data_IF_281630293807
#
_entry.id   IF_281630293807
#
_cell.length_a   1.000
_cell.length_b   1.000
_cell.length_c   1.000
_cell.angle_alpha   90.00
_cell.angle_beta   90.00
_cell.angle_gamma   90.00
#
_symmetry.space_group_name_H-M   'P 1'
#
loop_
_entity.id
_entity.type
_entity.pdbx_description
1 polymer ?
#
# COMPACT_ATOMS: atom_id res chain seq x y z
N UNK A 1 8.39 3.62 16.19
CA UNK A 1 9.55 3.04 17.18
C UNK A 1 10.46 3.09 16.86
N UNK A 2 11.73 3.81 16.83
CA UNK A 2 12.92 3.34 17.23
C UNK A 2 13.47 2.01 17.85
N UNK A 3 13.46 0.96 17.42
CA UNK A 3 14.24 0.10 18.34
C UNK A 3 14.62 0.28 19.50
N UNK A 4 14.40 -0.40 20.41
CA UNK A 4 15.05 -0.09 22.30
C UNK A 4 16.75 -0.29 22.16
N UNK A 5 16.78 -1.06 21.14
CA UNK A 5 18.68 -1.82 20.90
C UNK A 5 19.09 -1.84 19.67
N UNK A 6 19.96 -0.83 19.75
CA UNK A 6 20.76 -0.28 18.99
C UNK A 6 21.17 -1.78 17.82
N UNK A 7 20.50 -2.60 17.74
CA UNK A 7 20.40 -3.83 16.67
C UNK A 7 19.57 -3.25 15.49
N UNK A 8 20.37 -3.89 14.14
CA UNK A 8 19.97 -3.41 12.86
C UNK A 8 19.11 -4.62 13.18
N UNK A 9 17.22 -3.83 12.77
CA UNK A 9 16.43 -5.38 12.14
C UNK A 9 16.96 -6.22 11.03
N UNK A 10 17.25 -7.19 11.42
CA UNK A 10 17.95 -8.81 10.14
C UNK A 10 16.06 -9.21 9.43
N UNK A 11 14.80 -8.94 10.59
CA UNK A 11 13.72 -9.64 10.62
C UNK A 11 12.54 -9.06 10.34
N UNK A 12 11.54 -9.39 9.75
CA UNK A 12 10.37 -8.63 9.83
C UNK A 12 9.23 -10.14 10.30
N UNK A 13 8.43 -9.75 11.32
CA UNK A 13 7.49 -11.18 11.71
C UNK A 13 6.02 -10.12 10.89
N UNK A 14 5.05 -11.22 10.24
CA UNK A 14 3.90 -10.14 9.28
C UNK A 14 3.02 -11.30 10.11
N UNK A 15 2.05 -10.99 10.34
CA UNK A 15 0.54 -11.03 10.71
C UNK A 15 -0.46 -11.75 10.19
N UNK A 16 -0.74 -12.90 9.43
CA UNK A 16 -1.09 -13.23 8.03
C UNK A 16 -3.04 -13.42 8.80
N UNK A 17 -3.84 -13.55 7.64
CA UNK A 17 -5.00 -14.54 7.63
C UNK A 17 -4.55 -15.62 7.85
N UNK A 18 -5.56 -16.72 8.66
CA UNK A 18 -5.33 -18.19 8.38
C UNK A 18 -6.22 -18.71 7.50
N UNK A 19 -5.78 -19.80 6.97
CA UNK A 19 -6.83 -21.08 6.14
C UNK A 19 -8.03 -21.21 7.26
N UNK A 20 -7.69 -21.81 8.33
CA UNK A 20 -8.39 -22.24 9.00
C UNK A 20 -10.03 -21.64 9.28
N UNK A 21 -9.73 -19.95 8.78
CA UNK A 21 -11.02 -19.17 8.88
C UNK A 21 -10.84 -17.79 9.31
N UNK A 22 -12.57 -17.21 9.00
CA UNK A 22 -12.34 -15.75 9.24
C UNK A 22 -11.80 -15.66 10.63
N UNK A 23 -10.87 -14.36 10.96
CA UNK A 23 -10.71 -13.81 12.14
C UNK A 23 -9.59 -14.76 12.89
N UNK A 24 -9.09 -16.00 12.57
CA UNK A 24 -7.96 -16.61 12.82
C UNK A 24 -7.03 -16.08 11.93
N UNK A 25 -5.61 -15.68 12.77
CA UNK A 25 -4.33 -14.92 12.53
C UNK A 25 -3.01 -16.00 12.85
N UNK A 26 -2.44 -15.62 11.94
CA UNK A 26 -1.10 -16.75 11.84
C UNK A 26 0.12 -15.75 11.97
N UNK A 27 1.10 -15.73 12.71
CA UNK A 27 2.43 -14.97 12.23
C UNK A 27 3.45 -15.68 11.99
N UNK A 28 3.75 -15.29 10.25
CA UNK A 28 5.42 -15.51 10.07
C UNK A 28 6.33 -14.75 9.80
N UNK A 29 8.03 -15.31 9.91
CA UNK A 29 8.92 -14.45 9.85
C UNK A 29 9.20 -14.04 8.61
N UNK A 30 10.26 -13.23 8.12
CA UNK A 30 10.46 -13.28 7.05
C UNK A 30 11.98 -12.69 6.78
N UNK A 31 13.05 -12.90 6.73
CA UNK A 31 14.80 -12.48 6.60
C UNK A 31 14.53 -11.52 5.59
N UNK A 32 15.27 -10.15 6.36
CA UNK A 32 15.78 -8.65 5.72
C UNK A 32 16.66 -8.85 4.64
N UNK A 33 17.82 -10.18 5.59
CA UNK A 33 19.39 -10.12 4.54
C UNK A 33 19.31 -11.44 4.01
N UNK A 34 20.17 -11.82 3.45
CA UNK A 34 20.60 -12.99 2.82
C UNK A 34 21.78 -13.35 3.30
N UNK A 35 22.37 -14.74 3.50
CA UNK A 35 23.56 -14.86 4.67
C UNK A 35 24.64 -14.18 3.84
N UNK A 36 24.77 -13.71 2.62
CA UNK A 36 25.91 -12.28 2.76
C UNK A 36 25.59 -10.58 3.35
N UNK A 37 24.94 -10.69 3.84
CA UNK A 37 23.95 -9.55 4.20
C UNK A 37 23.50 -8.61 3.26
N UNK A 38 23.38 -8.92 2.24
CA UNK A 38 22.40 -8.30 1.45
C UNK A 38 20.98 -8.24 1.73
N UNK A 39 20.49 -6.70 0.84
CA UNK A 39 18.87 -6.61 1.58
C UNK A 39 18.15 -7.60 0.44
N UNK A 40 17.46 -8.12 1.13
CA UNK A 40 16.41 -9.05 0.52
C UNK A 40 14.88 -7.99 -0.51
N UNK A 41 14.84 -7.12 0.08
CA UNK A 41 13.34 -5.75 -0.60
C UNK A 41 14.10 -5.59 -2.27
N UNK A 42 13.01 -5.46 -2.65
CA UNK A 42 13.74 -4.59 -4.51
C UNK A 42 12.94 -3.30 -4.10
N UNK A 43 14.05 -2.05 -4.36
CA UNK A 43 13.69 -0.87 -4.82
C UNK A 43 13.28 -0.22 -6.02
N UNK A 44 13.09 0.90 -6.46
CA UNK A 44 12.44 1.13 -7.55
C UNK A 44 13.67 1.47 -8.71
N UNK A 45 13.49 1.07 -9.84
CA UNK A 45 14.90 0.87 -10.95
C UNK A 45 15.73 1.96 -11.18
N UNK A 46 14.80 3.39 -11.27
CA UNK A 46 14.98 4.47 -11.49
C UNK A 46 15.57 5.41 -10.36
N UNK A 47 14.59 5.32 -9.67
CA UNK A 47 14.76 6.54 -8.57
C UNK A 47 15.23 5.73 -6.90
N UNK A 48 15.04 4.87 -7.02
CA UNK A 48 15.76 3.96 -5.87
C UNK A 48 15.41 4.64 -4.62
N UNK A 49 15.63 5.10 -3.85
CA UNK A 49 14.88 5.17 -1.89
C UNK A 49 14.36 6.38 -2.43
N UNK A 50 14.42 7.30 -3.36
CA UNK A 50 13.10 8.74 -3.22
C UNK A 50 12.11 8.08 -4.00
N UNK A 51 11.24 6.65 -4.60
CA UNK A 51 10.66 6.55 -4.23
C UNK A 51 10.38 5.19 -2.97
N UNK A 52 9.19 5.93 -1.95
CA UNK A 52 9.66 5.10 -0.54
C UNK A 52 8.83 3.73 -1.06
N UNK A 53 8.32 3.20 -1.85
CA UNK A 53 8.04 1.81 -2.13
C UNK A 53 9.10 0.99 -2.20
N UNK A 54 8.81 -0.87 -1.54
CA UNK A 54 10.58 -1.52 -1.63
C UNK A 54 9.05 -2.50 -1.68
N UNK A 55 9.36 -3.87 -2.06
CA UNK A 55 9.14 -4.75 -2.35
C UNK A 55 9.95 -6.09 -1.33
N UNK A 56 9.25 -6.62 -0.49
CA UNK A 56 9.33 -7.82 -0.26
C UNK A 56 9.35 -9.45 -0.90
N UNK A 57 9.50 -10.27 -1.11
CA UNK A 57 9.10 -11.84 -1.32
C UNK A 57 9.20 -12.15 -0.33
N UNK A 58 7.77 -13.24 -0.62
CA UNK A 58 7.11 -13.90 1.04
C UNK A 58 7.83 -15.01 0.57
N UNK A 59 8.42 -16.18 1.56
CA UNK A 59 8.59 -17.20 1.71
C UNK A 59 8.14 -18.16 2.69
N UNK A 60 7.43 -17.66 3.23
CA UNK A 60 6.86 -18.74 4.86
C UNK A 60 5.35 -18.39 4.44
N UNK A 61 5.04 -19.12 3.47
CA UNK A 61 3.45 -19.08 3.11
C UNK A 61 2.14 -19.95 3.81
N UNK A 62 2.88 -21.32 4.61
CA UNK A 62 1.92 -22.35 4.62
C UNK A 62 1.09 -21.80 5.83
N UNK A 63 -0.37 -22.33 5.74
CA UNK A 63 -1.52 -21.67 6.28
C UNK A 63 -1.88 -20.16 6.14
N UNK A 64 -1.09 -19.43 5.49
CA UNK A 64 -1.61 -18.01 5.00
C UNK A 64 -2.43 -18.02 3.74
N UNK A 65 -3.36 -17.44 3.92
CA UNK A 65 -4.89 -16.83 3.60
C UNK A 65 -4.42 -15.62 2.66
N UNK A 66 -3.82 -15.15 1.21
CA UNK A 66 -3.65 -14.27 0.48
C UNK A 66 -5.01 -13.75 -0.07
N UNK A 67 -4.89 -12.33 0.36
CA UNK A 67 -6.12 -11.63 -0.57
C UNK A 67 -5.78 -10.29 -1.21
N UNK A 68 -4.75 -10.68 -2.01
CA UNK A 68 -3.91 -9.69 -2.96
C UNK A 68 -4.62 -8.58 -3.80
N UNK A 69 -4.39 -7.18 -3.71
CA UNK A 69 -4.73 -6.39 -4.68
C UNK A 69 -4.46 -6.56 -6.22
N UNK A 70 -5.34 -6.37 -7.18
CA UNK A 70 -4.38 -6.71 -8.25
C UNK A 70 -4.13 -5.70 -8.60
N UNK A 71 -3.10 -5.52 -9.02
CA UNK A 71 -1.62 -4.47 -9.83
C UNK A 71 -2.54 -4.06 -11.20
N UNK A 72 -2.81 -4.63 -12.00
CA UNK A 72 -3.39 -4.14 -13.22
C UNK A 72 -4.79 -3.61 -12.78
N UNK A 73 -5.55 -2.88 -13.57
CA UNK A 73 -6.93 -2.22 -13.58
C UNK A 73 -7.93 -2.69 -13.54
N UNK A 74 -8.68 -3.47 -12.39
CA UNK A 74 -9.67 -4.48 -12.83
C UNK A 74 -11.22 -3.83 -13.30
N UNK A 75 -10.95 -2.50 -13.44
CA UNK A 75 -11.95 -1.46 -14.16
C UNK A 75 -11.75 -0.38 -14.60
N UNK A 76 -10.99 -0.16 -16.00
CA UNK A 76 -10.62 0.62 -16.94
C UNK A 76 -11.48 1.51 -17.34
N UNK A 77 -12.79 1.49 -17.26
CA UNK A 77 -13.44 2.29 -17.43
C UNK A 77 -13.58 3.34 -16.50
N UNK A 78 -13.37 3.09 -14.95
CA UNK A 78 -13.81 3.72 -13.83
C UNK A 78 -13.07 5.16 -13.86
N UNK A 79 -13.83 6.15 -13.79
CA UNK A 79 -13.03 7.58 -13.86
C UNK A 79 -12.40 7.88 -12.76
N UNK A 80 -11.55 8.14 -12.20
CA UNK A 80 -10.74 8.41 -10.84
C UNK A 80 -10.00 10.10 -10.98
N UNK A 81 -10.32 11.35 -10.20
CA UNK A 81 -9.71 12.20 -10.55
C UNK A 81 -10.01 12.74 -9.02
N UNK A 82 -9.33 14.21 -9.07
CA UNK A 82 -9.82 14.79 -8.02
C UNK A 82 -11.22 15.16 -7.42
N UNK A 83 -11.18 15.17 -6.01
CA UNK A 83 -12.60 14.54 -5.45
C UNK A 83 -12.97 13.14 -5.46
N UNK A 84 -12.49 12.62 -5.92
CA UNK A 84 -12.66 11.01 -6.00
C UNK A 84 -12.47 10.64 -4.98
N UNK A 85 -13.79 9.48 -4.04
CA UNK A 85 -13.05 9.10 -2.45
C UNK A 85 -12.59 8.31 -2.77
N UNK A 86 -11.86 8.38 -2.04
CA UNK A 86 -10.73 6.99 -1.81
C UNK A 86 -10.86 6.50 -0.03
N UNK A 87 -10.16 5.17 0.41
CA UNK A 87 -9.98 4.75 1.15
C UNK A 87 -8.71 3.86 2.24
N UNK A 88 -8.03 4.65 3.04
CA UNK A 88 -6.37 4.03 3.04
C UNK A 88 -6.79 3.46 4.31
N UNK A 89 -6.56 2.17 3.68
CA UNK A 89 -6.88 1.06 4.57
C UNK A 89 -5.42 0.29 5.70
N UNK A 90 -5.31 0.80 6.77
CA UNK A 90 -4.08 0.36 7.82
C UNK A 90 -4.52 0.21 8.96
N UNK A 91 -3.08 0.51 9.58
CA UNK A 91 -3.68 0.50 10.93
C UNK A 91 -2.80 1.41 11.75
N UNK A 92 -3.62 3.02 12.20
CA UNK A 92 -3.33 4.21 12.28
C UNK A 92 -2.86 3.64 13.86
N UNK A 93 -2.32 4.47 14.09
CA UNK A 93 -1.80 4.22 15.78
C UNK A 93 -1.77 2.74 16.51
N UNK A 94 -1.41 2.24 15.19
CA UNK A 94 -1.50 0.63 15.72
C UNK A 94 -2.55 -0.12 16.32
N UNK A 95 -3.78 0.63 16.25
CA UNK A 95 -5.13 0.01 16.18
C UNK A 95 -5.76 -1.11 15.16
N UNK A 96 -5.97 -1.95 15.25
CA UNK A 96 -6.81 -2.74 14.55
C UNK A 96 -8.38 -3.52 15.31
N UNK A 97 -8.78 -3.84 14.63
CA UNK A 97 -10.18 -4.44 15.25
C UNK A 97 -10.11 -5.99 14.91
N UNK A 98 -11.19 -6.80 15.49
CA UNK A 98 -11.47 -7.98 15.69
C UNK A 98 -10.00 -9.40 15.53
N UNK A 99 -9.39 -8.88 16.50
CA UNK A 99 -7.96 -9.28 15.86
C UNK A 99 -7.34 -8.41 14.85
N UNK A 100 -6.99 -8.88 14.30
CA UNK A 100 -5.44 -7.89 12.91
C UNK A 100 -6.57 -7.06 12.05
N UNK A 101 -7.76 -6.94 11.75
CA UNK A 101 -8.75 -6.50 11.06
C UNK A 101 -7.92 -4.80 10.78
N UNK A 102 -7.72 -4.49 9.59
CA UNK A 102 -7.35 -3.16 9.56
C UNK A 102 -8.55 -2.19 9.44
N UNK A 103 -7.92 -0.49 9.66
CA UNK A 103 -9.32 0.22 9.74
C UNK A 103 -9.41 1.12 8.29
N UNK A 104 -10.31 1.36 8.37
CA UNK A 104 -10.63 2.02 7.16
C UNK A 104 -10.72 4.09 7.12
N UNK A 105 -9.43 4.31 6.79
CA UNK A 105 -9.52 5.65 6.67
C UNK A 105 -9.92 6.25 5.52
N UNK A 106 -11.62 7.20 5.64
CA UNK A 106 -11.42 7.93 4.48
C UNK A 106 -10.93 9.20 4.09
N UNK A 107 -11.12 9.27 3.03
CA UNK A 107 -10.41 10.50 2.23
C UNK A 107 -10.91 10.87 0.90
N UNK A 108 -10.20 11.69 0.40
CA UNK A 108 -10.39 12.25 -1.37
C UNK A 108 -9.26 12.39 -1.99
N UNK A 109 -9.13 12.31 -3.25
CA UNK A 109 -7.74 12.26 -4.08
C UNK A 109 -7.96 14.44 -4.42
N UNK A 110 -6.93 14.56 -3.91
CA UNK A 110 -6.22 16.23 -3.52
C UNK A 110 -5.62 16.64 -4.81
N UNK A 111 -5.00 16.09 -5.46
CA UNK A 111 -4.57 16.54 -6.77
C UNK A 111 -5.04 16.19 -8.42
N UNK A 112 -4.13 16.02 -8.84
CA UNK A 112 -5.05 15.47 -10.45
C UNK A 112 -4.02 13.92 -10.82
N UNK A 113 -4.75 13.03 -10.35
CA UNK A 113 -5.02 11.71 -10.43
C UNK A 113 -3.90 11.29 -11.66
N UNK A 114 -3.85 11.42 -12.81
CA UNK A 114 -3.40 11.16 -14.09
C UNK A 114 -1.54 11.84 -14.43
N UNK A 115 -1.40 12.88 -13.57
CA UNK A 115 -0.22 14.00 -13.67
C UNK A 115 0.45 13.50 -12.54
N UNK A 116 1.73 13.34 -12.76
CA UNK A 116 3.07 13.32 -11.91
C UNK A 116 3.17 14.79 -10.66
N UNK A 117 3.09 14.72 -9.63
CA UNK A 117 3.25 15.63 -8.48
C UNK A 117 4.91 15.67 -8.46
N UNK A 118 5.59 16.55 -8.82
CA UNK A 118 6.86 16.52 -8.43
C UNK A 118 7.64 16.02 -9.27
N UNK A 119 7.41 15.71 -10.75
CA UNK A 119 7.95 15.19 -12.10
C UNK A 119 8.31 13.38 -11.01
N UNK A 120 7.60 13.46 -9.58
CA UNK A 120 7.76 11.62 -9.50
C UNK A 120 6.05 10.97 -9.34
N UNK A 121 6.29 9.74 -9.88
CA UNK A 121 5.04 8.57 -9.83
C UNK A 121 4.26 8.49 -8.57
N UNK A 122 3.62 9.79 -8.35
CA UNK A 122 2.38 9.90 -6.89
C UNK A 122 1.61 10.88 -7.12
N UNK A 123 0.82 11.48 -6.25
CA UNK A 123 -0.01 12.33 -6.22
C UNK A 123 -0.65 12.28 -4.77
N UNK A 124 -1.51 13.49 -4.60
CA UNK A 124 -1.96 13.85 -3.20
C UNK A 124 -3.46 13.20 -3.04
N UNK A 125 -3.52 13.27 -1.98
CA UNK A 125 -5.06 12.82 -1.22
C UNK A 125 -5.05 13.93 0.19
N UNK A 126 -6.22 13.73 0.46
CA UNK A 126 -6.73 14.76 1.72
C UNK A 126 -7.58 13.45 2.35
N UNK A 127 -6.91 12.99 3.54
CA UNK A 127 -7.42 12.31 4.41
C UNK A 127 -6.39 12.34 6.05
N UNK A 128 -7.56 12.57 6.74
CA UNK A 128 -7.35 12.15 8.16
C UNK A 128 -6.51 10.77 8.88
N UNK A 129 -5.23 10.98 8.19
CA UNK A 129 -3.97 9.86 8.37
C UNK A 129 -3.45 9.84 9.74
N UNK A 130 -2.72 8.84 10.43
CA UNK A 130 -1.83 8.95 11.54
C UNK A 130 -1.01 8.28 11.32
N UNK A 131 0.18 8.19 12.25
CA UNK A 131 1.54 7.27 12.31
C UNK A 131 0.50 5.94 12.65
N UNK A 132 1.62 4.79 11.81
CA UNK A 132 0.82 3.58 11.85
C UNK A 132 0.34 3.18 10.11
N UNK A 133 -0.15 4.30 9.63
CA UNK A 133 -1.26 4.10 8.21
C UNK A 133 0.15 4.61 6.75
N UNK A 134 1.64 4.57 6.75
CA UNK A 134 2.71 4.65 6.06
C UNK A 134 2.81 3.16 5.64
N UNK A 135 2.60 2.63 4.60
CA UNK A 135 2.56 1.12 3.83
C UNK A 135 1.24 0.80 3.46
N UNK A 136 0.32 1.82 4.08
CA UNK A 136 -1.19 1.28 3.73
C UNK A 136 -1.55 1.53 2.41
N UNK A 137 -2.57 0.19 2.25
CA UNK A 137 -2.89 0.52 0.00
C UNK A 137 -4.09 1.45 0.59
N UNK A 138 -3.98 2.16 -0.74
CA UNK A 138 -5.16 3.41 -0.86
C UNK A 138 -6.00 2.85 -1.96
N UNK A 139 -7.07 2.95 -1.57
CA UNK A 139 -8.20 2.08 -2.57
C UNK A 139 -9.33 2.68 -2.47
N UNK A 140 -9.98 2.56 -4.14
CA UNK A 140 -11.06 3.16 -4.37
C UNK A 140 -12.48 2.32 -3.70
N UNK A 141 -13.13 2.02 -3.32
CA UNK A 141 -14.40 0.96 -2.93
C UNK A 141 -15.69 1.68 -3.26
N UNK A 142 -15.90 0.79 -4.14
CA UNK A 142 -17.54 0.95 -3.85
C UNK A 142 -18.54 -0.08 -3.66
N UNK A 143 -19.05 -0.23 -2.66
CA UNK A 143 -20.22 -1.06 -1.91
C UNK A 143 -21.20 -1.95 -3.43
N UNK A 144 -20.87 -1.59 -4.52
CA UNK A 144 -22.40 -1.44 -5.49
C UNK A 144 -23.27 -0.73 -5.75
N UNK A 145 -23.76 -0.07 -6.76
CA UNK A 145 -24.55 0.54 -7.37
C UNK A 145 -24.26 1.38 -8.62
N UNK A 146 -24.37 2.55 -8.83
CA UNK A 146 -24.36 2.88 -10.40
C UNK A 146 -22.68 4.01 -10.22
N UNK A 147 -21.94 3.73 -11.46
CA UNK A 147 -20.77 4.98 -11.08
C UNK A 147 -20.50 4.67 -12.63
N UNK A 148 -19.83 5.83 -12.83
CA UNK A 148 -19.65 6.65 -14.05
C UNK A 148 -18.34 6.10 -15.05
N UNK A 149 -18.80 5.36 -15.71
CA UNK A 149 -17.70 5.08 -16.69
C UNK A 149 -17.49 5.61 -18.10
N UNK A 150 -16.13 6.45 -18.49
CA UNK A 150 -16.60 7.12 -19.72
C UNK A 150 -17.59 7.85 -20.25
N UNK A 151 -18.18 8.95 -19.20
CA UNK A 151 -19.42 9.38 -18.84
C UNK A 151 -20.56 8.60 -18.94
N UNK A 152 -20.61 7.58 -19.16
CA UNK A 152 -22.11 6.75 -19.13
C UNK A 152 -22.15 6.18 -17.35
N UNK A 153 -23.56 5.98 -17.11
CA UNK A 153 -23.80 5.81 -15.62
C UNK A 153 -24.27 3.79 -16.00
N UNK A 154 -23.21 3.13 -15.46
CA UNK A 154 -23.44 2.34 -15.76
C UNK A 154 -23.91 1.44 -14.15
N UNK A 155 -25.05 0.45 -14.31
CA UNK A 155 -25.45 -0.42 -12.92
C UNK A 155 -24.89 -1.28 -12.88
N UNK A 156 -23.60 -2.06 -12.04
CA UNK A 156 -23.26 -3.49 -12.02
C UNK A 156 -23.13 -3.57 -10.76
N UNK A 157 -24.16 -4.51 -10.93
CA UNK A 157 -23.89 -6.03 -9.67
C UNK A 157 -22.54 -6.14 -9.21
N UNK A 158 -22.20 -5.43 -7.66
CA UNK A 158 -21.10 -6.49 -7.17
C UNK A 158 -20.56 -4.84 -6.20
N UNK A 159 -19.72 -5.52 -5.61
CA UNK A 159 -18.60 -4.19 -5.21
C UNK A 159 -17.41 -4.46 -5.80
N UNK A 160 -17.31 -2.89 -5.86
CA UNK A 160 -15.55 -2.75 -7.04
C UNK A 160 -14.33 -2.10 -5.34
N UNK A 161 -13.42 -2.94 -5.92
CA UNK A 161 -11.97 -2.43 -5.10
C UNK A 161 -11.12 -2.46 -6.12
N UNK A 162 -10.75 -1.14 -6.59
CA UNK A 162 -9.43 -0.77 -7.15
C UNK A 162 -8.14 -0.03 -5.87
N UNK A 163 -6.85 -0.76 -6.62
CA UNK A 163 -5.99 -0.09 -6.03
C UNK A 163 -5.29 0.93 -6.56
N UNK A 164 -5.41 2.27 -5.72
CA UNK A 164 -5.02 3.70 -6.43
C UNK A 164 -3.40 3.90 -6.12
N UNK A 165 -2.65 3.24 -5.26
CA UNK A 165 -1.05 3.08 -4.46
C UNK A 165 -1.05 2.92 -3.56
N UNK A 166 0.11 3.24 -2.81
CA UNK A 166 0.31 2.72 -1.33
C UNK A 166 0.29 4.01 -1.11
N UNK A 167 0.17 4.88 0.56
CA UNK A 167 0.16 5.82 1.11
C UNK A 167 1.68 5.82 1.89
N UNK A 168 2.46 6.74 1.88
CA UNK A 168 3.92 6.99 2.10
C UNK A 168 3.73 7.93 3.79
N UNK A 169 2.88 9.07 3.43
CA UNK A 169 3.13 9.80 4.89
C UNK A 169 2.27 11.20 4.54
N UNK A 170 2.20 12.43 5.41
CA UNK A 170 2.17 13.30 5.36
C UNK A 170 2.87 14.35 5.00
N UNK A 171 2.61 15.82 4.48
CA UNK A 171 3.44 16.50 3.59
C UNK A 171 3.91 17.14 4.67
N UNK A 172 3.35 17.33 6.01
CA UNK A 172 3.88 17.71 7.41
C UNK A 172 2.99 17.37 8.77
N UNK A 173 3.12 17.87 9.37
CA UNK A 173 2.54 17.01 11.12
C UNK A 173 1.67 17.79 10.99
N UNK A 174 0.95 18.98 10.56
CA UNK A 174 -0.38 19.54 10.62
C UNK A 174 -1.17 19.97 9.30
N UNK A 175 -0.49 18.96 8.29
CA UNK A 175 -1.31 18.61 7.07
C UNK A 175 -2.37 17.78 7.52
N UNK A 176 -3.36 17.77 6.60
CA UNK A 176 -3.91 16.38 5.87
C UNK A 176 -3.81 15.65 4.94
N UNK A 177 -3.13 16.55 4.36
CA UNK A 177 -2.46 15.96 2.91
C UNK A 177 -0.90 14.97 3.13
N UNK A 178 -1.37 14.03 1.86
CA UNK A 178 -0.64 13.18 2.43
C UNK A 178 -0.39 12.51 0.62
N UNK A 179 1.00 11.60 0.37
CA UNK A 179 1.41 11.15 -0.66
C UNK A 179 0.80 9.48 -0.88
N UNK A 180 0.65 9.20 -1.71
CA UNK A 180 -0.17 8.27 -2.67
C UNK A 180 1.38 8.00 -3.59
N UNK A 181 1.85 6.68 -3.76
CA UNK A 181 2.73 5.95 -4.57
C UNK A 181 1.80 5.67 -5.85
N UNK A 182 1.62 6.13 -6.98
CA UNK A 182 1.19 5.30 -7.83
C UNK A 182 1.00 3.57 -8.06
N UNK A 183 0.07 2.65 -8.25
CA UNK A 183 0.50 1.33 -8.59
C UNK A 183 1.60 1.22 -10.04
N UNK A 184 1.50 2.26 -10.81
CA UNK A 184 2.57 1.71 -11.92
C UNK A 184 4.14 1.70 -11.00
N UNK A 185 4.20 2.92 -9.92
CA UNK A 185 5.79 2.78 -9.21
C UNK A 185 5.92 1.57 -8.28
N UNK A 186 4.76 0.72 -8.26
CA UNK A 186 4.90 -0.46 -7.52
C UNK A 186 5.02 -1.38 -8.74
N UNK A 187 4.34 -1.50 -9.34
CA UNK A 187 4.79 -2.27 -10.69
C UNK A 187 5.61 -2.09 -11.18
N UNK A 188 7.03 -1.00 -11.47
CA UNK A 188 8.03 -0.89 -11.71
C UNK A 188 8.97 -1.88 -10.61
N UNK A 189 8.98 -1.21 -9.56
CA UNK A 189 9.50 -1.80 -8.22
C UNK A 189 9.18 -3.54 -8.38
N UNK A 190 8.74 -4.05 -8.30
CA UNK A 190 8.14 -5.40 -8.97
C UNK A 190 8.85 -6.12 -9.70
N UNK A 191 8.52 -5.59 -11.06
CA UNK A 191 9.23 -6.10 -12.23
C UNK A 191 10.98 -6.10 -12.83
N UNK A 192 11.37 -4.75 -11.81
CA UNK A 192 12.47 -4.63 -12.43
C UNK A 192 13.40 -5.56 -11.33
N UNK A 193 13.24 -6.25 -10.20
CA UNK A 193 13.29 -7.54 -9.43
C UNK A 193 15.08 -6.42 -8.71
N UNK A 194 15.44 -4.95 -9.13
CA UNK A 194 16.52 -4.57 -8.24
C UNK A 194 16.44 -4.32 -7.04
N UNK A 195 17.61 -5.01 -6.05
CA UNK A 195 18.37 -4.88 -4.89
C UNK A 195 19.08 -3.89 -4.71
N UNK A 196 18.82 -2.81 -2.93
CA UNK A 196 19.90 -2.04 -2.94
C UNK A 196 21.12 -2.33 -3.20
N UNK A 197 21.95 -1.57 -4.20
CA UNK A 197 23.32 -1.58 -4.19
C UNK A 197 24.54 -1.55 -3.19
N UNK A 198 23.91 -0.85 -1.90
CA UNK A 198 24.66 -1.06 -0.28
C UNK A 198 23.83 -1.67 0.30
N UNK A 199 24.55 -2.39 1.01
CA UNK A 199 24.38 -2.50 2.45
C UNK A 199 23.76 -1.44 3.86
N UNK A 200 22.73 -1.93 4.24
CA UNK A 200 22.16 -0.17 5.24
C UNK A 200 23.16 -0.06 6.46
N UNK A 201 23.36 0.98 6.14
CA UNK A 201 24.24 1.56 7.61
C UNK A 201 23.87 1.00 8.72
#
# INVERSE_FOLDING_TARGET
MSPATGAVPDTVVITHACTDGLGVWIQRQESLYDDDGRPLWLEHPTYGRTVEVVAMPLTNLREVALHPYPLEDPSPGVLVGVTSEVNVVGFPLNMHHAGFLAIWARGTIASEYHVDYDELPLFLIDSRTRPGQSGSPVILFSAGGHYQVEGEVSPRAGHLTKLLGIYSGRVNKDSDLGFVWRVRAIQEVVRAAVRPSESAP
#
